data_IF_698141849265
#
_entry.id   IF_698141849265
#
_cell.length_a   1.000
_cell.length_b   1.000
_cell.length_c   1.000
_cell.angle_alpha   90.00
_cell.angle_beta   90.00
_cell.angle_gamma   90.00
#
_symmetry.space_group_name_H-M   'P 1'
#
loop_
_entity.id
_entity.type
_entity.pdbx_description
1 polymer ?
#
# COMPACT_ATOMS: atom_id res chain seq x y z
N UNK A 1 -27.92 23.47 31.85
CA UNK A 1 -27.31 21.87 32.46
C UNK A 1 -28.49 20.98 32.04
N UNK A 2 -27.79 19.84 31.13
CA UNK A 2 -29.31 18.62 30.46
C UNK A 2 -28.29 17.47 31.61
N UNK A 3 -29.11 17.12 32.16
CA UNK A 3 -28.71 16.12 32.46
C UNK A 3 -28.32 14.64 31.75
N UNK A 4 -27.57 14.32 31.58
CA UNK A 4 -26.68 12.78 31.11
C UNK A 4 -27.45 11.62 31.02
N UNK A 5 -28.72 11.65 31.18
CA UNK A 5 -29.76 10.51 31.61
C UNK A 5 -29.84 10.11 29.79
N UNK A 6 -29.26 8.68 29.53
CA UNK A 6 -29.74 7.89 28.44
C UNK A 6 -31.18 8.30 28.18
N UNK A 7 -31.65 8.51 27.12
CA UNK A 7 -32.85 8.62 26.62
C UNK A 7 -33.25 7.39 26.18
N UNK A 8 -34.03 6.18 27.60
CA UNK A 8 -34.57 4.90 27.10
C UNK A 8 -35.81 5.43 25.88
N UNK A 9 -35.53 4.43 25.00
CA UNK A 9 -36.95 4.19 23.72
C UNK A 9 -36.99 5.18 22.62
N UNK A 10 -35.67 5.12 21.70
CA UNK A 10 -35.52 4.47 20.77
C UNK A 10 -34.76 3.01 20.61
N UNK A 11 -35.06 2.40 19.51
CA UNK A 11 -35.01 0.76 19.25
C UNK A 11 -33.25 0.84 18.81
N UNK A 12 -32.59 0.97 19.13
CA UNK A 12 -30.96 1.17 19.60
C UNK A 12 -30.61 0.19 20.06
N UNK A 13 -30.06 -0.98 19.73
CA UNK A 13 -29.53 -1.78 20.47
C UNK A 13 -28.81 -1.44 21.77
N UNK A 14 -28.89 -2.57 22.66
CA UNK A 14 -28.47 -2.42 23.74
C UNK A 14 -27.12 -1.94 23.65
N UNK A 15 -26.34 -2.84 22.95
CA UNK A 15 -25.04 -3.22 22.56
C UNK A 15 -24.70 -2.18 21.34
N UNK A 16 -25.48 -1.30 21.01
CA UNK A 16 -24.77 -0.11 20.35
C UNK A 16 -23.83 0.31 21.03
N UNK A 17 -23.61 1.00 21.75
CA UNK A 17 -22.20 1.57 22.09
C UNK A 17 -21.35 0.69 23.14
N UNK A 18 -21.59 -0.71 22.61
CA UNK A 18 -20.11 -1.33 22.86
C UNK A 18 -19.67 -1.65 21.41
N UNK A 19 -20.94 -1.84 20.01
CA UNK A 19 -19.89 -2.45 18.69
C UNK A 19 -19.75 -0.95 18.61
N UNK A 20 -19.38 0.37 18.85
CA UNK A 20 -18.90 1.42 18.46
C UNK A 20 -17.84 2.11 18.89
N UNK A 21 -17.01 3.14 18.31
CA UNK A 21 -16.11 3.73 18.84
C UNK A 21 -16.69 4.95 18.67
N UNK A 22 -15.91 5.65 20.16
CA UNK A 22 -16.32 6.96 20.13
C UNK A 22 -14.87 7.95 19.38
N UNK A 23 -15.01 9.01 18.71
CA UNK A 23 -13.83 9.49 17.90
C UNK A 23 -13.88 11.38 18.16
N UNK A 24 -13.15 11.95 18.68
CA UNK A 24 -12.74 13.77 19.40
C UNK A 24 -12.59 14.01 18.40
N UNK A 25 -13.46 15.44 18.17
CA UNK A 25 -13.30 16.46 17.34
C UNK A 25 -12.97 17.67 17.95
N UNK A 26 -11.76 18.26 17.24
CA UNK A 26 -12.51 20.02 17.71
C UNK A 26 -13.89 20.51 16.98
N UNK A 27 -14.22 21.39 17.58
CA UNK A 27 -15.61 21.91 16.86
C UNK A 27 -14.86 23.06 16.26
N UNK A 28 -15.42 23.93 15.39
CA UNK A 28 -15.09 24.63 14.53
C UNK A 28 -14.71 25.89 15.39
N UNK A 29 -14.70 26.30 16.21
CA UNK A 29 -13.97 27.48 16.98
C UNK A 29 -12.83 26.76 17.55
N UNK A 30 -12.65 25.92 17.55
CA UNK A 30 -11.59 25.55 18.57
C UNK A 30 -11.17 25.53 19.89
N UNK A 31 -12.65 25.43 20.30
CA UNK A 31 -12.34 25.79 21.92
C UNK A 31 -13.06 24.74 22.81
N UNK A 32 -13.73 23.85 22.20
CA UNK A 32 -14.16 22.81 22.94
C UNK A 32 -14.41 21.10 21.66
N UNK A 33 -13.92 19.93 22.54
CA UNK A 33 -13.98 18.77 22.19
C UNK A 33 -15.68 17.99 21.88
N UNK A 34 -15.69 17.42 20.75
CA UNK A 34 -16.91 16.83 20.70
C UNK A 34 -16.64 15.63 20.65
N UNK A 35 -17.30 14.86 21.40
CA UNK A 35 -17.16 13.32 21.01
C UNK A 35 -18.18 12.69 20.11
N UNK A 36 -18.04 11.65 19.32
CA UNK A 36 -19.10 11.65 18.13
C UNK A 36 -18.79 9.60 18.17
N UNK A 37 -20.05 9.48 18.49
CA UNK A 37 -19.95 7.58 18.47
C UNK A 37 -20.21 7.29 16.70
N UNK A 38 -19.87 6.56 16.46
CA UNK A 38 -19.26 5.81 15.06
C UNK A 38 -20.96 5.75 14.59
N UNK A 39 -21.08 4.10 15.21
CA UNK A 39 -22.34 3.45 14.98
C UNK A 39 -23.56 3.81 15.62
N UNK A 40 -23.91 4.60 16.70
CA UNK A 40 -25.36 5.14 17.31
C UNK A 40 -25.45 6.17 16.30
N UNK A 41 -24.27 7.33 15.88
CA UNK A 41 -23.91 8.43 15.47
C UNK A 41 -23.96 9.48 16.82
N UNK A 42 -24.02 9.06 18.06
CA UNK A 42 -24.68 10.29 19.36
C UNK A 42 -23.46 11.08 19.65
N UNK A 43 -23.77 12.16 19.04
CA UNK A 43 -22.85 13.33 19.82
C UNK A 43 -22.77 13.95 21.13
N UNK A 44 -21.34 13.65 21.77
CA UNK A 44 -21.73 14.65 23.39
C UNK A 44 -20.16 15.74 23.44
N UNK A 45 -20.93 16.70 24.23
CA UNK A 45 -19.24 17.49 24.76
C UNK A 45 -18.69 17.32 25.75
N UNK A 46 -19.13 15.79 26.62
CA UNK A 46 -18.38 15.63 27.93
C UNK A 46 -18.24 14.50 27.68
N UNK A 47 -16.94 13.99 28.09
CA UNK A 47 -16.11 12.76 27.50
C UNK A 47 -17.05 11.57 28.51
N UNK A 48 -17.45 10.86 27.22
CA UNK A 48 -18.13 9.73 27.72
C UNK A 48 -17.04 8.43 28.55
N UNK A 49 -17.51 7.91 29.45
CA UNK A 49 -16.81 6.97 29.97
C UNK A 49 -16.27 5.79 29.24
N UNK A 50 -16.54 5.43 28.38
CA UNK A 50 -15.59 4.56 27.10
C UNK A 50 -14.67 4.99 26.55
N UNK A 51 -14.79 6.28 26.37
CA UNK A 51 -13.68 6.65 25.58
C UNK A 51 -11.88 6.74 26.43
N UNK A 52 -11.42 5.77 25.64
CA UNK A 52 -9.99 5.52 25.90
C UNK A 52 -9.33 6.30 24.63
N UNK A 53 -8.64 7.12 25.32
CA UNK A 53 -7.45 8.05 24.48
C UNK A 53 -6.23 6.90 24.71
N UNK A 54 -5.97 7.28 22.51
CA UNK A 54 -4.33 6.40 23.15
C UNK A 54 -3.31 6.59 23.72
N UNK A 55 -2.72 5.95 24.57
CA UNK A 55 -1.75 6.84 25.33
C UNK A 55 -0.75 6.54 24.28
N UNK A 56 0.71 7.36 24.86
CA UNK A 56 1.90 7.79 24.03
C UNK A 56 2.34 6.67 23.34
N UNK A 57 2.12 5.64 24.24
CA UNK A 57 2.80 4.02 24.28
C UNK A 57 1.93 3.86 22.71
N UNK A 58 1.20 3.69 22.48
CA UNK A 58 0.29 3.40 21.53
C UNK A 58 0.57 3.98 20.45
N UNK A 59 0.49 5.53 20.63
CA UNK A 59 0.65 6.66 19.70
C UNK A 59 1.65 6.52 19.14
N UNK A 60 2.90 6.09 19.52
CA UNK A 60 4.29 5.84 19.35
C UNK A 60 4.29 4.45 18.51
N UNK A 61 3.37 3.37 18.85
CA UNK A 61 3.53 2.18 18.48
C UNK A 61 2.79 2.21 17.37
N UNK A 62 1.64 3.19 16.85
CA UNK A 62 1.27 3.58 15.56
C UNK A 62 2.20 3.99 14.79
N UNK A 63 2.80 5.23 15.34
CA UNK A 63 3.76 6.10 14.46
C UNK A 63 4.74 4.82 13.68
N UNK A 64 5.06 3.70 14.10
CA UNK A 64 6.09 2.62 14.16
C UNK A 64 5.87 1.99 13.01
N UNK A 65 4.04 1.66 13.38
CA UNK A 65 3.50 0.90 11.75
C UNK A 65 3.81 1.09 10.65
N UNK A 66 4.00 2.77 10.43
CA UNK A 66 4.12 3.38 9.18
C UNK A 66 3.03 4.37 8.74
N UNK A 67 3.01 4.38 7.54
CA UNK A 67 1.77 4.92 6.43
C UNK A 67 0.32 4.02 6.55
N UNK A 68 -0.38 4.76 6.93
CA UNK A 68 -2.10 3.99 6.88
C UNK A 68 -2.49 3.59 5.53
N UNK A 69 -3.20 2.13 5.36
CA UNK A 69 -3.37 2.19 3.69
C UNK A 69 -4.01 3.01 2.84
N UNK A 70 -4.71 4.19 3.11
CA UNK A 70 -5.81 4.77 2.68
C UNK A 70 -4.51 6.32 2.32
N UNK A 71 -3.44 6.72 2.63
CA UNK A 71 -2.96 7.68 2.35
C UNK A 71 -1.44 7.25 1.39
N UNK A 72 -1.22 5.79 1.55
CA UNK A 72 -0.38 5.35 0.39
C UNK A 72 -0.30 5.92 -1.17
N UNK A 73 -1.32 6.26 -1.61
CA UNK A 73 -1.67 6.79 -3.01
C UNK A 73 -0.96 8.30 -3.13
N UNK A 74 -0.83 9.01 -1.93
CA UNK A 74 -0.58 10.58 -1.95
C UNK A 74 0.81 10.19 -1.19
N UNK A 75 1.50 9.07 -0.52
CA UNK A 75 3.11 9.32 -0.03
C UNK A 75 3.77 8.08 -1.92
N UNK A 76 3.06 7.44 -2.53
CA UNK A 76 3.46 7.54 -3.39
C UNK A 76 4.12 8.43 -4.52
N UNK A 77 2.98 9.24 -4.39
CA UNK A 77 3.03 10.36 -5.55
C UNK A 77 4.54 11.36 -4.89
N UNK A 78 4.34 11.26 -3.44
CA UNK A 78 5.30 12.68 -2.96
C UNK A 78 6.48 11.83 -3.27
N UNK A 79 6.93 10.77 -2.69
CA UNK A 79 8.26 10.14 -3.28
C UNK A 79 8.73 10.00 -4.35
N UNK A 80 7.87 10.11 -5.76
CA UNK A 80 7.82 10.19 -7.16
C UNK A 80 8.26 11.28 -7.25
N UNK A 81 7.66 12.66 -6.43
CA UNK A 81 7.60 14.16 -7.42
C UNK A 81 8.95 14.84 -6.96
N UNK A 82 8.89 14.41 -5.01
CA UNK A 82 9.76 15.55 -4.05
C UNK A 82 11.48 14.29 -3.85
N UNK A 83 11.21 12.94 -3.95
CA UNK A 83 12.02 12.41 -3.27
C UNK A 83 13.05 11.86 -5.04
N UNK A 84 12.52 11.95 -6.29
CA UNK A 84 12.92 11.27 -7.36
C UNK A 84 12.77 9.65 -7.38
N UNK A 85 12.42 9.20 -6.65
CA UNK A 85 12.87 7.74 -6.35
C UNK A 85 11.62 6.95 -6.39
N UNK A 86 11.37 5.45 -6.72
CA UNK A 86 10.52 4.58 -6.79
C UNK A 86 10.69 4.19 -5.13
N UNK A 87 8.96 4.05 -4.36
CA UNK A 87 8.74 3.09 -3.62
C UNK A 87 8.87 1.91 -3.46
N UNK A 88 9.42 1.45 -2.51
CA UNK A 88 8.90 -0.25 -1.83
C UNK A 88 8.18 0.13 -0.97
N UNK A 89 7.04 -0.37 -0.79
CA UNK A 89 5.77 -0.61 0.11
C UNK A 89 6.41 -2.03 0.70
N UNK A 90 6.17 -1.77 2.31
CA UNK A 90 6.18 -2.95 3.14
C UNK A 90 4.80 -3.01 3.85
N UNK A 91 3.87 -4.15 3.62
CA UNK A 91 3.12 -4.62 4.37
C UNK A 91 2.67 -6.00 5.19
N UNK A 92 2.38 -6.16 6.16
CA UNK A 92 1.74 -7.52 6.47
C UNK A 92 0.94 -8.20 5.05
N UNK A 93 0.24 -9.26 5.68
CA UNK A 93 -0.19 -10.31 5.02
C UNK A 93 -1.52 -9.49 4.19
N UNK A 94 -1.76 -9.02 5.43
CA UNK A 94 -3.43 -8.19 5.60
C UNK A 94 -3.06 -7.16 4.62
N UNK A 95 -2.44 -6.43 5.03
CA UNK A 95 -2.38 -4.89 4.19
C UNK A 95 -1.97 -5.37 3.01
N UNK A 96 -1.43 -6.29 2.42
CA UNK A 96 -0.80 -6.41 1.49
C UNK A 96 -2.43 -6.98 0.06
N UNK A 97 -2.47 -7.76 0.84
CA UNK A 97 -4.23 -8.48 0.13
C UNK A 97 -5.05 -7.19 -0.28
N UNK A 98 -4.97 -5.83 1.41
CA UNK A 98 -6.30 -5.00 1.08
C UNK A 98 -5.54 -4.01 0.00
N UNK A 99 -4.29 -3.90 -0.21
CA UNK A 99 -3.20 -3.15 -1.74
C UNK A 99 -3.68 -3.68 -2.51
N UNK A 100 -3.48 -5.19 -2.54
CA UNK A 100 -4.13 -5.68 -3.85
C UNK A 100 -5.31 -5.19 -4.50
N UNK A 101 -6.38 -5.27 -3.76
CA UNK A 101 -7.78 -5.23 -3.85
C UNK A 101 -8.00 -3.60 -4.39
N UNK A 102 -6.94 -2.98 -3.90
CA UNK A 102 -7.27 -1.25 -3.99
C UNK A 102 -6.60 -0.68 -5.13
N UNK A 103 -5.24 -1.99 -5.45
CA UNK A 103 -4.65 -1.43 -6.72
C UNK A 103 -4.84 -2.30 -8.36
N UNK A 104 -6.40 -3.49 -7.75
CA UNK A 104 -6.88 -4.07 -9.03
C UNK A 104 -8.01 -2.88 -9.55
N UNK A 105 -8.91 -2.46 -8.28
CA UNK A 105 -10.36 -2.03 -8.53
C UNK A 105 -9.87 -0.51 -9.13
N UNK A 106 -8.94 0.55 -8.52
CA UNK A 106 -8.53 2.23 -9.12
C UNK A 106 -8.41 1.91 -10.25
N UNK A 107 -8.92 2.84 -10.91
CA UNK A 107 -8.84 3.04 -12.45
C UNK A 107 -7.81 3.81 -12.29
N UNK A 108 -7.04 4.28 -11.41
CA UNK A 108 -6.26 5.16 -11.59
C UNK A 108 -4.62 4.54 -11.29
N UNK A 109 -4.73 2.96 -11.04
CA UNK A 109 -3.66 2.30 -11.25
C UNK A 109 -3.85 0.65 -12.21
N UNK A 110 -2.96 0.40 -11.55
CA UNK A 110 -3.08 -1.47 -12.41
C UNK A 110 -2.03 -2.05 -11.46
N UNK A 111 -2.42 -3.45 -11.30
CA UNK A 111 -1.83 -4.75 -10.27
C UNK A 111 -0.55 -5.45 -11.23
N UNK A 112 0.70 -5.61 -11.21
CA UNK A 112 1.11 -6.48 -12.14
C UNK A 112 1.51 -7.29 -10.83
N UNK A 113 0.98 -9.08 -10.86
CA UNK A 113 1.18 -9.66 -9.69
C UNK A 113 2.71 -10.36 -10.53
N UNK A 114 3.54 -10.12 -9.85
CA UNK A 114 4.92 -10.96 -10.28
C UNK A 114 4.96 -11.75 -10.02
N UNK A 115 4.56 -12.52 -8.58
CA UNK A 115 4.28 -13.69 -8.22
C UNK A 115 4.57 -15.23 -9.18
N UNK A 116 3.47 -15.15 -10.46
CA UNK A 116 3.76 -15.87 -11.14
C UNK A 116 4.99 -16.05 -11.96
N UNK A 117 6.23 -15.38 -11.61
CA UNK A 117 7.78 -15.16 -12.49
C UNK A 117 8.36 -16.34 -11.93
N UNK A 118 8.16 -17.07 -10.82
CA UNK A 118 8.50 -17.75 -10.01
C UNK A 118 9.19 -18.92 -10.49
N UNK A 119 8.27 -19.58 -11.41
CA UNK A 119 8.84 -20.34 -12.92
C UNK A 119 8.82 -19.56 -14.45
N UNK A 120 9.67 -19.59 -14.52
CA UNK A 120 9.89 -18.97 -16.12
C UNK A 120 8.90 -19.49 -17.20
N UNK A 121 7.73 -18.68 -17.47
CA UNK A 121 6.74 -18.59 -17.93
C UNK A 121 6.61 -17.76 -18.77
N UNK A 122 6.45 -18.02 -20.34
CA UNK A 122 6.18 -17.17 -21.23
C UNK A 122 4.98 -16.18 -21.31
N UNK A 123 3.96 -16.99 -20.80
CA UNK A 123 2.63 -16.02 -20.33
C UNK A 123 2.67 -15.41 -19.18
N UNK A 124 3.16 -15.90 -18.26
CA UNK A 124 3.76 -14.87 -17.01
C UNK A 124 4.76 -13.46 -17.49
N UNK A 125 5.45 -13.68 -18.35
CA UNK A 125 6.26 -12.31 -18.84
C UNK A 125 5.42 -12.07 -19.45
N UNK A 126 4.52 -11.98 -20.05
CA UNK A 126 4.00 -11.34 -21.41
C UNK A 126 2.76 -10.71 -20.56
N UNK A 127 1.66 -11.74 -19.31
CA UNK A 127 0.86 -10.62 -18.77
C UNK A 127 2.00 -9.32 -18.11
N UNK A 128 2.66 -9.42 -17.44
CA UNK A 128 3.80 -8.30 -17.05
C UNK A 128 3.96 -7.20 -17.92
N UNK A 129 4.46 -7.64 -19.25
CA UNK A 129 4.62 -6.91 -20.32
C UNK A 129 3.19 -5.97 -20.72
N UNK A 130 2.14 -6.44 -20.39
CA UNK A 130 0.59 -6.20 -20.92
C UNK A 130 0.56 -5.12 -20.18
N UNK A 131 0.84 -5.35 -18.80
CA UNK A 131 0.39 -4.57 -17.75
C UNK A 131 1.24 -3.18 -17.09
N UNK A 132 2.35 -3.62 -17.75
CA UNK A 132 3.69 -1.90 -17.90
C UNK A 132 2.81 -1.32 -19.05
N UNK A 133 2.75 -1.90 -20.40
CA UNK A 133 1.98 -0.97 -21.47
C UNK A 133 0.84 0.11 -21.13
N UNK A 134 -0.11 -1.07 -20.60
CA UNK A 134 -1.52 -0.57 -20.14
C UNK A 134 -1.28 0.65 -19.33
N UNK A 135 -0.11 0.70 -18.08
CA UNK A 135 0.11 1.64 -17.23
C UNK A 135 0.44 2.73 -17.87
N UNK A 136 1.46 2.32 -18.93
CA UNK A 136 2.07 3.45 -19.43
C UNK A 136 1.27 4.63 -20.60
N UNK A 137 0.64 3.71 -21.21
CA UNK A 137 -0.39 4.28 -21.85
C UNK A 137 -1.43 5.47 -21.37
N UNK A 138 -1.69 4.64 -20.23
CA UNK A 138 -2.92 5.16 -19.06
C UNK A 138 -2.21 6.39 -18.84
N UNK A 139 -0.76 6.47 -18.16
CA UNK A 139 -0.60 7.50 -17.24
C UNK A 139 -0.92 6.75 -15.61
N UNK A 140 -0.79 5.73 -15.14
CA UNK A 140 -1.68 4.83 -14.21
C UNK A 140 -0.34 4.52 -13.37
N UNK A 141 -0.35 4.15 -11.76
CA UNK A 141 0.54 3.65 -11.06
C UNK A 141 0.69 2.03 -11.67
N UNK A 142 1.68 2.15 -11.99
CA UNK A 142 2.23 0.01 -11.42
C UNK A 142 2.47 -0.17 -10.31
N UNK A 143 1.63 -1.08 -10.01
CA UNK A 143 2.17 -1.69 -8.68
C UNK A 143 2.26 -3.34 -8.56
N UNK A 144 3.85 -3.72 -8.39
CA UNK A 144 4.37 -4.60 -8.60
C UNK A 144 4.35 -5.59 -7.62
N UNK A 145 3.59 -6.43 -7.29
CA UNK A 145 3.15 -7.36 -6.29
C UNK A 145 4.55 -8.65 -6.14
N UNK A 146 5.18 -8.73 -5.49
CA UNK A 146 6.07 -9.91 -5.47
C UNK A 146 5.83 -11.21 -4.67
N UNK A 147 4.59 -10.42 -3.52
CA UNK A 147 4.17 -11.73 -2.37
C UNK A 147 5.33 -12.36 -1.44
N UNK A 148 5.48 -13.71 -1.23
CA UNK A 148 5.75 -14.08 -0.01
C UNK A 148 7.38 -14.45 -0.80
N UNK A 149 7.32 -15.07 -2.20
CA UNK A 149 8.61 -15.41 -2.99
C UNK A 149 9.16 -13.95 -3.71
N UNK A 150 9.98 -13.50 -3.68
CA UNK A 150 10.76 -12.31 -4.37
C UNK A 150 11.23 -13.04 -5.91
N UNK A 151 10.97 -12.97 -6.80
CA UNK A 151 11.26 -13.31 -8.43
C UNK A 151 12.90 -12.93 -8.33
N UNK A 152 13.37 -13.26 -8.78
CA UNK A 152 14.49 -12.29 -9.79
C UNK A 152 14.28 -11.74 -11.00
N UNK A 153 14.38 -10.89 -10.90
CA UNK A 153 14.29 -9.58 -11.72
C UNK A 153 15.37 -9.23 -12.82
N UNK A 154 16.68 -9.90 -12.24
CA UNK A 154 17.87 -9.74 -13.14
C UNK A 154 18.23 -11.05 -13.68
N UNK A 155 17.61 -12.08 -13.25
CA UNK A 155 18.37 -13.18 -14.27
C UNK A 155 17.41 -13.18 -15.86
N UNK A 156 18.47 -13.19 -17.05
CA UNK A 156 17.74 -12.85 -18.62
C UNK A 156 17.34 -14.26 -18.70
N UNK A 157 16.05 -14.07 -18.56
CA UNK A 157 14.50 -15.26 -19.44
C UNK A 157 14.98 -15.01 -20.99
N UNK A 158 15.36 -15.91 -21.11
CA UNK A 158 15.51 -15.54 -22.98
C UNK A 158 14.63 -16.79 -23.64
N UNK A 159 13.56 -16.27 -24.37
CA UNK A 159 13.04 -16.82 -25.37
C UNK A 159 13.57 -16.63 -26.87
N UNK A 160 14.16 -17.20 -27.51
CA UNK A 160 14.47 -17.24 -28.90
C UNK A 160 14.66 -16.16 -29.91
N UNK A 161 13.33 -15.24 -29.88
CA UNK A 161 12.81 -14.76 -31.01
C UNK A 161 12.50 -13.28 -30.91
N UNK A 162 12.61 -12.52 -29.25
CA UNK A 162 12.40 -10.88 -28.82
C UNK A 162 13.01 -11.36 -27.54
N UNK A 163 14.06 -10.58 -27.15
CA UNK A 163 15.26 -11.06 -26.12
C UNK A 163 14.00 -10.32 -24.51
N UNK A 164 13.20 -12.07 -24.08
CA UNK A 164 12.02 -11.85 -22.68
C UNK A 164 12.51 -11.19 -21.76
N UNK A 165 13.43 -10.62 -21.60
CA UNK A 165 13.96 -9.71 -20.44
C UNK A 165 13.26 -8.99 -19.76
N UNK A 166 13.06 -9.23 -18.42
CA UNK A 166 12.41 -7.75 -17.74
C UNK A 166 12.90 -6.83 -17.54
N UNK A 167 12.01 -5.58 -18.01
CA UNK A 167 12.51 -4.63 -18.58
C UNK A 167 13.97 -3.86 -16.82
N UNK A 168 14.90 -3.85 -16.92
CA UNK A 168 15.58 -3.31 -15.43
C UNK A 168 15.40 -2.08 -15.46
N UNK A 169 15.23 -1.25 -16.72
CA UNK A 169 14.81 0.24 -16.35
C UNK A 169 13.05 0.34 -15.67
N UNK A 170 12.26 0.10 -15.20
CA UNK A 170 11.48 0.02 -14.66
C UNK A 170 11.75 0.36 -13.47
N UNK A 171 12.95 -0.34 -13.17
CA UNK A 171 13.39 -0.35 -11.53
C UNK A 171 14.08 1.11 -11.25
N UNK A 172 14.51 1.48 -12.41
CA UNK A 172 15.12 2.95 -12.27
C UNK A 172 14.10 4.15 -12.38
N UNK A 173 13.97 5.16 -12.35
CA UNK A 173 13.08 6.70 -11.54
C UNK A 173 13.55 6.85 -12.97
N UNK A 174 12.54 7.45 -14.29
CA UNK A 174 12.11 8.09 -15.52
C UNK A 174 13.00 7.03 -16.39
N UNK A 175 13.26 5.61 -16.15
CA UNK A 175 13.87 4.51 -17.11
C UNK A 175 12.93 4.46 -18.18
N UNK A 176 11.93 4.48 -18.33
CA UNK A 176 10.96 4.40 -19.21
C UNK A 176 11.31 5.56 -20.04
N UNK A 177 11.36 6.39 -19.88
CA UNK A 177 11.45 7.63 -20.58
C UNK A 177 12.31 7.41 -22.20
N UNK A 178 13.19 6.65 -21.92
CA UNK A 178 14.44 5.97 -23.06
C UNK A 178 13.29 5.15 -23.98
N UNK A 179 13.59 6.45 -25.22
CA UNK A 179 12.52 5.32 -26.22
C UNK A 179 13.26 3.74 -26.63
N UNK A 180 14.07 3.55 -26.71
CA UNK A 180 14.98 2.50 -27.08
C UNK A 180 14.11 1.14 -26.38
N UNK A 181 14.16 1.43 -24.54
CA UNK A 181 13.21 0.39 -23.93
C UNK A 181 12.13 0.64 -24.06
N UNK A 182 11.55 1.54 -24.37
CA UNK A 182 9.80 1.57 -25.13
C UNK A 182 9.28 0.92 -26.58
N UNK A 183 10.57 0.80 -27.48
CA UNK A 183 10.24 0.27 -28.36
C UNK A 183 10.67 -1.20 -28.42
N UNK A 184 11.45 -1.79 -27.33
CA UNK A 184 11.35 -3.38 -26.70
C UNK A 184 10.28 -4.17 -26.26
N UNK A 185 9.55 -3.43 -25.49
CA UNK A 185 8.36 -3.14 -24.85
C UNK A 185 7.56 -3.02 -24.98
N UNK A 186 6.59 -2.37 -26.55
CA UNK A 186 5.70 -2.09 -27.15
C UNK A 186 5.51 -3.30 -27.88
N UNK A 187 4.47 -3.71 -28.36
CA UNK A 187 4.22 -4.51 -29.89
C UNK A 187 4.04 -3.35 -30.87
N UNK A 188 3.92 -3.47 -32.39
CA UNK A 188 3.56 -2.94 -33.05
C UNK A 188 1.96 -2.56 -33.05
N UNK A 189 1.49 -3.43 -32.46
CA UNK A 189 0.17 -3.19 -32.79
C UNK A 189 -0.51 -2.56 -31.27
N UNK A 190 0.09 -2.17 -30.58
CA UNK A 190 -0.07 -1.56 -29.39
C UNK A 190 0.66 -0.25 -29.03
N UNK A 191 1.04 0.18 -30.36
CA UNK A 191 1.62 1.49 -30.68
C UNK A 191 0.56 2.69 -30.77
N UNK A 192 0.71 3.85 -30.67
CA UNK A 192 -0.49 4.77 -31.11
C UNK A 192 -0.08 5.72 -32.21
N UNK A 193 -0.42 5.37 -33.14
CA UNK A 193 0.46 6.42 -34.38
C UNK A 193 2.05 5.71 -34.57
N UNK A 194 2.39 4.84 -34.85
CA UNK A 194 3.48 4.40 -34.18
C UNK A 194 4.76 4.87 -33.11
N UNK A 195 3.81 5.19 -32.16
CA UNK A 195 4.48 5.78 -31.43
C UNK A 195 4.07 4.48 -29.95
N UNK A 196 5.18 4.64 -28.95
CA UNK A 196 5.26 4.12 -28.21
C UNK A 196 4.83 5.51 -26.49
N UNK A 197 3.65 5.24 -26.39
CA UNK A 197 3.23 6.49 -25.84
C UNK A 197 3.49 6.10 -24.09
N UNK A 198 4.03 7.42 -23.74
CA UNK A 198 4.24 6.94 -21.81
C UNK A 198 3.21 8.33 -20.95
N UNK A 199 1.97 8.29 -20.62
CA UNK A 199 1.37 9.58 -20.11
C UNK A 199 1.59 10.04 -18.95
N UNK A 200 1.44 11.17 -18.98
CA UNK A 200 2.20 11.84 -17.42
C UNK A 200 1.18 11.21 -16.45
N UNK A 201 1.63 10.87 -15.64
CA UNK A 201 0.69 10.28 -14.08
C UNK A 201 1.55 8.91 -13.98
N UNK A 202 2.43 8.34 -15.19
CA UNK A 202 2.68 6.77 -15.17
C UNK A 202 4.13 7.14 -13.69
N UNK A 203 3.76 6.02 -12.78
CA UNK A 203 4.73 5.71 -11.77
C UNK A 203 4.62 4.60 -11.21
N UNK A 204 5.87 3.87 -11.11
CA UNK A 204 5.94 2.32 -10.54
C UNK A 204 5.79 1.90 -9.02
N UNK A 205 5.27 1.52 -8.19
CA UNK A 205 5.74 0.88 -6.85
C UNK A 205 5.91 -0.91 -7.24
N UNK A 206 6.77 -0.78 -5.71
CA UNK A 206 7.15 -2.62 -5.91
C UNK A 206 6.61 -2.88 -4.02
N UNK A 207 5.10 -3.77 -4.39
CA UNK A 207 4.66 -4.14 -2.77
C UNK A 207 5.55 -5.66 -2.72
N UNK A 208 6.11 -5.50 -1.36
CA UNK A 208 7.06 -6.33 -0.78
C UNK A 208 6.40 -6.68 0.84
N UNK A 209 5.49 -8.34 1.10
CA UNK A 209 5.39 -9.08 1.97
C UNK A 209 6.44 -8.67 3.49
N UNK A 210 6.08 -8.15 4.80
CA UNK A 210 6.88 -8.11 5.50
C UNK A 210 6.57 -9.35 6.54
N UNK A 211 7.35 -10.08 7.67
CA UNK A 211 7.01 -11.28 8.64
C UNK A 211 6.56 -9.55 9.89
N UNK A 212 5.26 -9.83 10.32
CA UNK A 212 4.58 -9.70 11.34
C UNK A 212 5.08 -9.74 12.73
N UNK A 213 6.04 -10.69 12.58
CA UNK A 213 6.66 -11.65 14.13
C UNK A 213 7.83 -10.27 14.48
N UNK A 214 8.30 -9.61 13.87
CA UNK A 214 9.35 -8.63 14.44
C UNK A 214 9.12 -7.10 13.89
N UNK A 215 8.13 -6.62 13.22
CA UNK A 215 8.37 -4.91 12.79
C UNK A 215 9.25 -4.91 11.94
N UNK A 216 10.08 -5.93 11.20
CA UNK A 216 11.04 -6.14 10.86
C UNK A 216 10.93 -5.50 9.10
N UNK A 217 11.59 -4.69 8.45
CA UNK A 217 11.40 -3.97 7.40
C UNK A 217 10.65 -5.36 6.50
N UNK A 218 11.08 -6.01 6.28
CA UNK A 218 10.83 -7.52 5.50
C UNK A 218 10.74 -8.82 5.88
N UNK A 219 10.26 -9.73 5.09
CA UNK A 219 10.31 -11.40 5.29
C UNK A 219 11.66 -11.75 4.20
N UNK A 220 12.22 -10.49 3.50
CA UNK A 220 12.88 -10.83 2.66
C UNK A 220 14.59 -10.02 3.79
N UNK A 221 15.84 -10.72 3.33
CA UNK A 221 17.11 -10.77 3.85
C UNK A 221 17.16 -8.84 3.04
N UNK A 222 17.67 -8.29 2.96
CA UNK A 222 18.50 -7.08 2.66
C UNK A 222 19.45 -7.11 1.54
N UNK A 223 20.13 -8.16 1.54
CA UNK A 223 20.68 -9.08 0.42
C UNK A 223 20.18 -9.98 -0.33
N UNK A 224 19.30 -10.20 -0.60
CA UNK A 224 18.15 -10.92 -0.97
C UNK A 224 17.79 -9.78 -1.67
N UNK A 225 16.77 -8.46 -1.23
CA UNK A 225 16.56 -7.60 -1.83
C UNK A 225 17.07 -7.32 -2.76
N UNK A 226 18.71 -6.61 -2.28
CA UNK A 226 19.41 -5.93 -3.37
C UNK A 226 19.85 -7.18 -4.42
N UNK A 227 19.86 -8.47 -4.27
CA UNK A 227 20.44 -9.55 -5.19
C UNK A 227 18.75 -9.32 -6.00
N UNK A 228 17.73 -9.44 -5.96
CA UNK A 228 16.64 -9.59 -6.89
C UNK A 228 16.23 -8.59 -7.47
N UNK A 229 15.96 -7.37 -7.19
CA UNK A 229 15.52 -6.03 -7.59
C UNK A 229 16.30 -5.05 -7.47
N UNK A 230 16.82 -4.89 -9.03
CA UNK A 230 17.70 -3.98 -9.59
C UNK A 230 17.59 -2.37 -9.07
N UNK A 231 18.48 -2.07 -8.45
CA UNK A 231 18.72 -0.50 -8.21
C UNK A 231 18.15 -0.35 -6.76
N UNK A 232 17.29 -1.50 -5.92
CA UNK A 232 17.32 -0.89 -4.82
C UNK A 232 17.83 -0.25 -3.53
N UNK A 233 18.74 0.11 -3.73
CA UNK A 233 19.25 1.13 -2.61
C UNK A 233 19.51 2.05 -2.85
N UNK A 234 18.74 2.05 -3.92
CA UNK A 234 18.27 3.86 -4.96
C UNK A 234 16.59 4.16 -4.37
N UNK A 235 15.47 3.35 -3.57
CA UNK A 235 14.14 3.13 -3.49
C UNK A 235 13.92 3.46 -2.31
N UNK A 236 12.98 4.19 -2.10
CA UNK A 236 12.45 4.78 -0.98
C UNK A 236 11.51 3.90 -0.39
N UNK A 237 11.80 3.52 1.33
CA UNK A 237 10.86 2.62 1.95
C UNK A 237 9.54 3.04 2.69
N UNK A 238 8.71 2.53 2.39
CA UNK A 238 7.46 2.67 3.05
C UNK A 238 6.81 1.71 3.80
N UNK A 239 6.55 1.36 4.65
CA UNK A 239 6.27 0.44 5.80
C UNK A 239 4.68 1.28 5.45
N UNK A 240 3.39 0.34 5.10
CA UNK A 240 2.52 0.35 5.16
C UNK A 240 1.48 -0.42 6.44
N UNK A 241 0.16 -0.05 6.55
CA UNK A 241 -0.30 -0.59 7.87
C UNK A 241 -2.23 -0.62 7.46
N UNK A 242 -2.69 -1.45 8.05
CA UNK A 242 -3.99 -1.50 8.28
C UNK A 242 -4.80 -1.59 9.45
N UNK A 243 -6.20 -1.47 9.41
CA UNK A 243 -6.83 -1.64 10.48
C UNK A 243 -6.70 -2.51 11.42
N UNK A 244 -6.21 -4.05 10.66
CA UNK A 244 -6.14 -4.96 11.44
C UNK A 244 -4.41 -5.05 12.17
N UNK A 245 -4.11 -4.64 11.73
CA UNK A 245 -2.65 -4.63 12.10
C UNK A 245 -2.32 -3.50 12.89
N UNK A 246 -3.02 -2.54 13.10
CA UNK A 246 -2.91 -1.82 13.99
C UNK A 246 -4.26 -2.05 15.19
N UNK A 247 -5.22 -3.06 15.49
CA UNK A 247 -5.41 -3.40 16.47
C UNK A 247 -5.12 -4.36 16.86
N UNK A 248 -3.54 -5.65 15.91
CA UNK A 248 -3.54 -6.53 16.74
C UNK A 248 -2.07 -5.68 17.14
N UNK A 249 -1.11 -4.95 16.68
CA UNK A 249 -0.56 -4.26 17.31
C UNK A 249 -0.75 -3.41 19.14
N UNK A 250 -1.82 -2.99 19.02
CA UNK A 250 -2.71 -2.30 20.08
C UNK A 250 -2.34 -3.67 21.06
N UNK A 251 -2.83 -5.01 20.90
CA UNK A 251 -3.77 -5.70 21.86
C UNK A 251 -2.49 -6.54 22.59
N UNK A 252 -1.38 -6.42 21.27
CA UNK A 252 -0.07 -6.90 22.12
C UNK A 252 0.93 -6.03 22.87
N UNK A 253 0.38 -5.02 22.82
CA UNK A 253 1.24 -4.01 23.98
C UNK A 253 0.56 -4.38 25.13
N UNK A 254 -1.44 -3.82 25.02
CA UNK A 254 -1.89 -4.08 26.30
C UNK A 254 -1.63 -5.38 26.67
N UNK A 255 -2.18 -6.40 26.31
CA UNK A 255 -1.77 -7.72 27.08
C UNK A 255 -0.30 -8.34 26.96
N UNK A 256 0.89 -8.13 26.87
CA UNK A 256 2.12 -8.03 26.81
C UNK A 256 2.34 -9.20 26.07
N UNK A 257 1.26 -9.82 25.97
CA UNK A 257 1.28 -11.38 24.68
C UNK A 257 1.96 -11.06 23.24
N UNK A 258 2.60 -11.31 22.54
CA UNK A 258 2.92 -11.26 21.22
C UNK A 258 1.74 -12.33 20.69
N UNK A 259 0.89 -11.95 19.94
CA UNK A 259 -0.26 -12.61 19.18
C UNK A 259 0.39 -13.80 18.44
N UNK A 260 -0.29 -14.72 19.02
CA UNK A 260 0.07 -16.15 18.26
C UNK A 260 -0.42 -16.16 16.90
#
# INVERSE_FOLDING_TARGET
EGTGEAKKDRGIDLHAYEKGKWYRFLNYKGDCYVYVHNHTRDITATRPENFAELTEQEKALIKKLGTYIKEVPAEIERVYTKEKAIPILYGSQTSCEAMKTFFYYNKNSTLLDATKLKRVNGGALEECRRAMVWSMKLGTTLCIYCGDILPDFQEKICISKYKDTFPLSLFMYGGMENELVRERLFRDDEKEGGQCPVRPGFMVCIMLMYDTMGLAMSSFRAEEIRSKIPESDRMAHIRIYNDDDRLKALEELRTGRRAE
#
